data_IF_665592377375
#
_entry.id   IF_665592377375
#
_cell.length_a   1.000
_cell.length_b   1.000
_cell.length_c   1.000
_cell.angle_alpha   90.00
_cell.angle_beta   90.00
_cell.angle_gamma   90.00
#
_symmetry.space_group_name_H-M   'P 1'
#
loop_
_entity.id
_entity.type
_entity.pdbx_description
1 polymer ?
#
# COMPACT_ATOMS: atom_id res chain seq x y z
N UNK A 1 35.07 -10.04 -15.64
CA UNK A 1 34.76 -10.49 -13.68
C UNK A 1 33.72 -9.48 -13.31
N UNK A 2 33.52 -10.11 -12.03
CA UNK A 2 33.12 -9.18 -10.96
C UNK A 2 33.47 -7.87 -10.55
N UNK A 3 33.31 -7.21 -11.11
CA UNK A 3 34.56 -5.70 -10.66
C UNK A 3 33.98 -5.41 -9.40
N UNK A 4 34.61 -5.55 -8.16
CA UNK A 4 34.45 -5.04 -6.88
C UNK A 4 34.38 -3.97 -5.97
N UNK A 5 34.78 -2.51 -7.44
CA UNK A 5 34.26 -1.19 -7.66
C UNK A 5 33.37 -1.35 -7.94
N UNK A 6 32.03 -1.99 -9.06
CA UNK A 6 30.90 -1.76 -9.20
C UNK A 6 30.25 -2.22 -8.51
N UNK A 7 30.15 -2.91 -7.26
CA UNK A 7 29.48 -3.52 -6.28
C UNK A 7 29.62 -2.56 -4.92
N UNK A 8 30.42 -2.10 -4.68
CA UNK A 8 30.60 -1.28 -3.71
C UNK A 8 30.22 0.34 -4.28
N UNK A 9 30.13 0.86 -5.37
CA UNK A 9 29.02 1.65 -5.69
C UNK A 9 27.97 1.52 -6.22
N UNK A 10 27.36 0.55 -6.42
CA UNK A 10 25.82 -0.02 -6.41
C UNK A 10 25.16 -0.18 -4.70
N UNK A 11 26.00 -0.60 -3.92
CA UNK A 11 25.77 -0.90 -2.50
C UNK A 11 25.91 0.95 -2.05
N UNK A 12 26.11 1.88 -2.27
CA UNK A 12 26.30 2.94 -1.95
C UNK A 12 25.25 3.28 -2.61
N UNK A 13 24.89 3.70 -3.69
CA UNK A 13 23.57 4.05 -4.38
C UNK A 13 22.65 3.51 -3.76
N UNK A 14 22.21 2.26 -3.20
CA UNK A 14 21.25 1.50 -2.95
C UNK A 14 20.91 1.09 -1.11
N UNK A 15 21.71 2.18 -0.80
CA UNK A 15 21.52 2.57 0.75
C UNK A 15 20.57 3.17 1.35
N UNK A 16 20.36 4.00 0.20
CA UNK A 16 19.45 5.19 0.53
C UNK A 16 17.64 4.87 0.28
N UNK A 17 17.56 3.95 -0.50
CA UNK A 17 16.36 3.08 -0.79
C UNK A 17 15.92 1.65 -0.14
N UNK A 18 17.05 1.10 0.39
CA UNK A 18 16.97 0.00 1.94
C UNK A 18 16.59 0.73 2.98
N UNK A 19 17.21 2.01 3.22
CA UNK A 19 16.86 2.62 4.52
C UNK A 19 15.20 2.89 4.67
N UNK A 20 14.53 3.26 3.41
CA UNK A 20 12.66 3.32 3.47
C UNK A 20 12.31 2.13 4.29
N UNK A 21 12.21 1.07 3.70
CA UNK A 21 11.43 -0.19 4.69
C UNK A 21 11.80 -0.08 6.01
N UNK A 22 13.28 0.11 6.51
CA UNK A 22 13.72 -0.11 7.82
C UNK A 22 13.00 1.54 8.35
N UNK A 23 13.39 2.38 8.29
CA UNK A 23 12.77 3.68 8.75
C UNK A 23 11.24 3.29 8.92
N UNK A 24 10.48 2.47 7.75
CA UNK A 24 8.79 2.94 8.26
C UNK A 24 8.25 1.83 9.09
N UNK A 25 8.83 -0.10 9.01
CA UNK A 25 9.00 -0.82 9.88
C UNK A 25 9.35 -0.85 11.12
N UNK A 26 10.64 0.18 11.38
CA UNK A 26 11.75 0.55 12.55
C UNK A 26 10.48 1.09 13.33
N UNK A 27 9.76 2.43 12.46
CA UNK A 27 8.81 3.26 13.18
C UNK A 27 7.39 2.53 13.71
N UNK A 28 7.03 1.71 12.89
CA UNK A 28 6.27 0.72 12.97
C UNK A 28 6.05 0.05 14.60
N UNK A 29 7.59 -0.60 14.45
CA UNK A 29 7.41 -1.72 15.39
C UNK A 29 8.19 -1.37 17.09
N UNK A 30 9.29 -0.18 16.87
CA UNK A 30 9.34 0.64 18.40
C UNK A 30 8.10 1.57 18.61
N UNK A 31 7.01 1.46 18.60
CA UNK A 31 6.15 2.43 18.74
C UNK A 31 6.25 3.72 18.52
N UNK A 32 7.47 4.03 17.94
CA UNK A 32 7.08 5.65 17.51
C UNK A 32 6.33 6.35 16.59
N UNK A 33 5.62 5.21 16.01
CA UNK A 33 4.84 6.13 15.11
C UNK A 33 3.34 4.55 14.86
N UNK A 34 2.40 5.07 14.63
CA UNK A 34 1.20 4.75 13.80
C UNK A 34 1.43 4.12 12.56
N UNK A 35 1.04 2.54 11.96
CA UNK A 35 0.96 2.31 10.66
C UNK A 35 0.38 3.92 8.94
N UNK A 36 -0.59 4.46 10.06
CA UNK A 36 -0.85 5.85 8.97
C UNK A 36 0.07 6.91 9.63
N UNK A 37 0.65 7.20 10.32
CA UNK A 37 1.83 7.93 10.63
C UNK A 37 2.64 7.51 9.94
N UNK A 38 3.14 6.40 9.53
CA UNK A 38 4.63 5.68 9.24
C UNK A 38 4.41 5.76 7.38
N UNK A 39 2.75 5.96 7.02
CA UNK A 39 2.78 6.10 5.64
C UNK A 39 3.06 7.35 5.03
N UNK A 40 3.25 8.74 6.05
CA UNK A 40 3.40 9.66 5.77
C UNK A 40 4.54 10.21 5.63
N UNK A 41 5.51 9.38 6.66
CA UNK A 41 6.85 9.46 6.91
C UNK A 41 7.44 8.86 5.55
N UNK A 42 7.04 7.77 5.16
CA UNK A 42 7.60 7.09 4.19
C UNK A 42 7.37 7.82 2.62
N UNK A 43 6.14 8.63 2.63
CA UNK A 43 6.05 9.78 1.29
C UNK A 43 7.18 10.62 1.25
N UNK A 44 7.03 11.35 2.47
CA UNK A 44 8.07 12.73 2.49
C UNK A 44 9.65 11.95 2.49
N UNK A 45 10.09 10.73 2.80
CA UNK A 45 11.29 9.98 2.74
C UNK A 45 11.48 10.25 1.20
N UNK A 46 10.58 9.25 0.48
CA UNK A 46 10.76 8.85 -0.99
C UNK A 46 11.08 10.32 -1.57
N UNK A 47 9.79 11.01 -1.45
CA UNK A 47 10.25 12.58 -2.08
C UNK A 47 11.35 13.43 -1.59
N UNK A 48 11.94 13.18 -0.97
CA UNK A 48 13.08 13.54 -0.30
C UNK A 48 14.25 13.19 -1.20
N UNK A 49 14.90 11.75 -0.84
CA UNK A 49 15.42 10.46 -1.11
C UNK A 49 15.18 10.99 -3.06
N UNK A 50 13.64 10.34 -3.73
CA UNK A 50 14.23 10.83 -5.23
C UNK A 50 14.20 12.20 -5.95
N UNK A 51 13.93 13.24 -5.16
CA UNK A 51 14.50 14.86 -5.90
C UNK A 51 15.67 15.53 -5.71
N UNK A 52 16.58 14.84 -4.18
CA UNK A 52 17.52 15.58 -3.72
C UNK A 52 18.67 14.41 -3.78
N UNK A 53 18.75 13.26 -3.39
CA UNK A 53 19.58 12.09 -3.53
C UNK A 53 19.84 11.43 -5.12
N UNK A 54 19.07 10.89 -5.50
CA UNK A 54 19.16 10.00 -6.40
C UNK A 54 18.61 11.00 -7.56
N UNK A 55 18.01 12.38 -7.57
CA UNK A 55 17.71 13.50 -8.28
C UNK A 55 17.33 12.98 -9.86
N UNK A 56 16.51 11.68 -9.51
CA UNK A 56 15.54 11.16 -10.81
C UNK A 56 14.25 12.02 -10.81
N UNK A 57 13.38 11.90 -9.88
CA UNK A 57 12.66 13.01 -9.53
C UNK A 57 12.09 14.53 -9.95
N UNK A 58 11.47 14.17 -10.98
CA UNK A 58 11.07 15.74 -11.29
C UNK A 58 9.83 15.91 -11.28
N UNK A 59 8.64 17.15 -11.16
CA UNK A 59 7.72 17.96 -10.77
C UNK A 59 6.83 17.32 -12.01
N UNK A 60 6.68 16.85 -12.87
CA UNK A 60 5.96 16.18 -13.64
C UNK A 60 5.78 15.04 -13.04
N UNK A 61 6.78 14.04 -12.93
CA UNK A 61 6.93 12.84 -12.30
C UNK A 61 5.98 12.52 -11.09
N UNK A 62 5.80 14.07 -9.87
CA UNK A 62 5.17 13.83 -9.27
C UNK A 62 3.60 13.59 -9.51
N UNK A 63 3.40 14.89 -10.11
CA UNK A 63 1.75 15.17 -10.96
C UNK A 63 1.94 14.05 -11.83
N UNK A 64 2.43 13.20 -12.46
CA UNK A 64 2.14 11.73 -12.98
C UNK A 64 1.90 11.01 -12.08
N UNK A 65 2.55 10.64 -10.69
CA UNK A 65 2.13 9.39 -9.74
C UNK A 65 0.64 9.53 -9.01
N UNK A 66 0.65 11.20 -9.05
CA UNK A 66 -1.24 11.75 -8.12
C UNK A 66 -1.76 11.66 -9.13
N UNK A 67 -1.88 11.45 -10.30
CA UNK A 67 -2.94 11.29 -11.41
C UNK A 67 -3.25 9.57 -11.61
N UNK A 68 -2.32 9.20 -11.70
CA UNK A 68 -2.21 7.34 -11.57
C UNK A 68 -2.87 6.83 -10.19
N UNK A 69 -2.20 7.51 -9.12
CA UNK A 69 -2.86 6.97 -7.88
C UNK A 69 -4.46 7.37 -7.51
N UNK A 70 -4.65 8.36 -8.19
CA UNK A 70 -6.40 8.77 -7.97
C UNK A 70 -7.21 8.42 -8.99
N UNK A 71 -6.80 7.78 -10.34
CA UNK A 71 -7.58 6.60 -11.46
C UNK A 71 -7.60 5.58 -10.50
N UNK A 72 -6.23 5.14 -10.12
CA UNK A 72 -6.56 3.53 -9.24
C UNK A 72 -7.37 3.64 -8.00
N UNK A 73 -7.51 4.42 -6.92
CA UNK A 73 -8.14 5.04 -5.93
C UNK A 73 -9.77 4.89 -6.77
N UNK A 74 -9.93 5.49 -7.19
CA UNK A 74 -11.25 5.97 -7.97
C UNK A 74 -12.07 4.64 -8.81
N UNK A 75 -10.89 3.89 -9.31
CA UNK A 75 -11.65 2.58 -9.73
C UNK A 75 -12.11 1.56 -8.76
N UNK A 76 -11.15 1.54 -7.62
CA UNK A 76 -11.62 1.07 -6.61
C UNK A 76 -12.59 0.96 -5.83
N UNK A 77 -12.54 2.83 -5.54
CA UNK A 77 -13.72 3.39 -4.85
C UNK A 77 -15.25 2.62 -5.99
N UNK A 78 -15.26 3.14 -6.80
CA UNK A 78 -16.67 2.40 -7.50
C UNK A 78 -17.24 0.92 -7.12
N UNK A 79 -15.88 0.21 -7.39
CA UNK A 79 -16.29 -1.24 -7.01
C UNK A 79 -16.63 -1.11 -5.56
N UNK A 80 -16.05 -1.03 -4.31
CA UNK A 80 -16.29 -0.47 -3.31
C UNK A 80 -17.94 0.09 -2.76
N UNK A 81 -17.98 0.54 -3.73
CA UNK A 81 -19.35 1.40 -3.30
C UNK A 81 -20.83 0.53 -3.58
N UNK A 82 -20.31 -0.60 -4.51
CA UNK A 82 -21.29 -1.19 -5.59
C UNK A 82 -20.97 -2.50 -4.47
N UNK A 83 -20.04 -2.77 -3.89
CA UNK A 83 -20.10 -4.07 -3.08
C UNK A 83 -20.79 -3.63 -1.94
N UNK A 84 -20.52 -2.54 -1.44
CA UNK A 84 -20.80 -2.19 0.18
C UNK A 84 -22.77 -2.20 -0.16
N UNK A 85 -23.18 -1.42 -1.24
CA UNK A 85 -24.74 -1.54 -1.19
C UNK A 85 -25.02 -2.97 -1.52
N UNK A 86 -24.34 -3.66 -2.21
CA UNK A 86 -24.99 -5.40 -2.51
C UNK A 86 -24.81 -5.79 -1.29
N UNK A 87 -23.93 -5.88 -0.24
CA UNK A 87 -23.62 -6.31 1.02
C UNK A 87 -25.12 -5.98 1.99
N UNK A 88 -25.21 -4.77 1.94
CA UNK A 88 -26.57 -4.12 2.82
C UNK A 88 -28.01 -5.02 2.31
N UNK A 89 -27.82 -4.89 0.95
CA UNK A 89 -28.95 -5.52 0.39
C UNK A 89 -29.17 -7.12 0.92
N UNK A 90 -28.51 -7.93 0.97
CA UNK A 90 -27.89 -9.45 1.22
C UNK A 90 -28.64 -8.84 2.80
N UNK A 91 -27.70 -7.96 3.63
CA UNK A 91 -28.35 -8.49 5.36
C UNK A 91 -29.09 -7.92 5.17
N UNK A 92 -30.04 -6.85 4.69
CA UNK A 92 -31.04 -6.35 4.75
C UNK A 92 -33.07 -7.72 4.26
N UNK A 93 -32.35 -8.50 3.21
CA UNK A 93 -32.92 -9.73 2.91
C UNK A 93 -32.48 -11.20 3.82
N UNK A 94 -31.65 -11.12 4.71
CA UNK A 94 -31.19 -11.85 5.63
C UNK A 94 -30.79 -13.17 4.71
N UNK A 95 -30.45 -12.88 3.48
CA UNK A 95 -29.64 -13.98 2.91
C UNK A 95 -28.61 -14.59 3.39
N UNK A 96 -27.45 -13.85 3.82
CA UNK A 96 -26.31 -14.95 4.99
C UNK A 96 -26.69 -15.49 6.15
N UNK A 97 -28.30 -15.15 6.50
CA UNK A 97 -28.65 -16.44 7.38
C UNK A 97 -29.51 -17.69 7.02
N UNK A 98 -29.78 -17.75 5.99
CA UNK A 98 -30.71 -18.81 4.90
C UNK A 98 -29.61 -19.50 4.56
N UNK A 99 -28.56 -19.05 3.56
CA UNK A 99 -27.35 -19.62 3.55
C UNK A 99 -26.74 -20.46 4.73
N UNK A 100 -26.63 -19.44 6.24
CA UNK A 100 -25.70 -20.49 6.76
C UNK A 100 -26.84 -21.72 7.33
N UNK A 101 -28.40 -21.35 7.48
CA UNK A 101 -29.10 -22.70 7.92
C UNK A 101 -29.30 -23.43 6.89
N UNK A 102 -29.03 -23.03 5.47
CA UNK A 102 -29.08 -23.93 4.49
C UNK A 102 -27.77 -24.99 4.70
N UNK A 103 -26.54 -24.44 5.20
CA UNK A 103 -25.30 -24.95 5.60
C UNK A 103 -25.41 -26.30 6.43
N UNK A 104 -26.09 -25.63 7.65
CA UNK A 104 -26.42 -26.79 9.01
C UNK A 104 -26.99 -27.77 9.03
N UNK A 105 -28.63 -27.39 7.85
CA UNK A 105 -29.39 -28.57 7.50
C UNK A 105 -28.89 -29.78 7.23
N UNK A 106 -27.85 -29.60 6.43
CA UNK A 106 -26.90 -30.55 5.42
C UNK A 106 -25.95 -31.39 5.75
N UNK A 107 -25.58 -30.63 7.39
CA UNK A 107 -24.29 -31.17 8.21
C UNK A 107 -25.01 -31.92 9.26
N UNK A 108 -26.25 -31.43 9.82
CA UNK A 108 -26.75 -32.24 10.88
C UNK A 108 -27.70 -33.21 10.82
N UNK A 109 -27.40 -33.94 9.36
CA UNK A 109 -28.19 -35.03 8.83
C UNK A 109 -26.87 -36.15 8.31
#
# INVERSE_FOLDING_TARGET
GWDFEQIGQAFKHGFWSILAPLVILGGIYSGFFTPTESAIVAIFYTLFVGVFIHKELSWDDIFRSLETTTWLSGRVLLILYTATVFGRLLVENQIPAIVAESMLSLTDN
#
